data_IF_508670094481
#
_entry.id   IF_508670094481
#
_cell.length_a   1.000
_cell.length_b   1.000
_cell.length_c   1.000
_cell.angle_alpha   90.00
_cell.angle_beta   90.00
_cell.angle_gamma   90.00
#
_symmetry.space_group_name_H-M   'P 1'
#
loop_
_entity.id
_entity.type
_entity.pdbx_description
1 polymer ?
#
# COMPACT_ATOMS: atom_id res chain seq x y z
N UNK A 1 -6.48 7.86 15.24
CA UNK A 1 -5.96 9.18 14.66
C UNK A 1 -4.84 9.88 14.50
N UNK A 2 -4.13 9.84 15.49
CA UNK A 2 -2.76 10.54 15.63
C UNK A 2 -1.54 10.26 15.03
N UNK A 3 -1.18 8.83 14.23
CA UNK A 3 -0.19 8.66 13.33
C UNK A 3 -0.02 8.74 12.11
N UNK A 4 -1.73 9.91 11.34
CA UNK A 4 -1.40 9.99 10.24
C UNK A 4 -1.11 11.71 10.28
N UNK A 5 -1.44 12.68 11.22
CA UNK A 5 -0.59 14.15 11.48
C UNK A 5 0.90 14.00 11.52
N UNK A 6 1.27 13.07 12.09
CA UNK A 6 3.08 13.31 12.36
C UNK A 6 3.45 12.90 11.25
N UNK A 7 2.76 11.89 10.14
CA UNK A 7 3.69 11.71 8.94
C UNK A 7 3.22 12.75 8.12
N UNK A 8 1.98 13.45 8.08
CA UNK A 8 2.11 14.14 6.90
C UNK A 8 2.42 15.68 7.48
N UNK A 9 3.20 16.09 8.49
CA UNK A 9 4.00 16.89 9.16
C UNK A 9 5.31 16.94 9.18
N UNK A 10 5.56 15.50 8.68
CA UNK A 10 7.68 15.23 8.75
C UNK A 10 7.67 15.35 7.48
N UNK A 11 6.73 15.29 5.99
CA UNK A 11 6.87 15.29 4.80
C UNK A 11 6.52 16.80 4.52
N UNK A 12 5.06 17.79 5.12
CA UNK A 12 5.63 18.88 4.69
C UNK A 12 6.79 19.50 4.42
N UNK A 13 7.50 18.70 6.09
CA UNK A 13 9.07 19.55 6.15
C UNK A 13 10.01 19.27 5.57
N UNK A 14 9.83 17.72 5.28
CA UNK A 14 10.74 17.36 3.73
C UNK A 14 10.53 18.39 2.42
N UNK A 15 9.34 18.70 1.88
CA UNK A 15 9.13 19.53 0.95
C UNK A 15 9.03 20.97 1.18
N UNK A 16 9.43 21.68 2.57
CA UNK A 16 9.93 23.20 3.11
C UNK A 16 8.33 23.44 2.79
N UNK A 17 7.42 23.01 3.01
CA UNK A 17 5.70 23.50 3.26
C UNK A 17 5.31 23.50 4.46
N UNK A 18 3.94 24.10 4.73
CA UNK A 18 3.33 23.96 5.61
C UNK A 18 2.72 22.57 5.78
N UNK A 19 1.86 21.94 7.01
CA UNK A 19 1.01 21.01 6.21
C UNK A 19 -0.41 21.50 5.86
N UNK A 20 -0.68 22.38 6.03
CA UNK A 20 -2.23 23.32 5.70
C UNK A 20 -1.98 23.27 3.96
N UNK A 21 -0.88 23.63 3.39
CA UNK A 21 0.00 23.99 2.06
C UNK A 21 -0.50 22.95 1.20
N UNK A 22 0.11 21.83 2.02
CA UNK A 22 0.14 20.20 1.61
C UNK A 22 -1.03 19.21 1.76
N UNK A 23 -1.87 19.88 2.61
CA UNK A 23 -3.14 19.71 2.53
C UNK A 23 -4.29 20.08 1.47
N UNK A 24 -3.64 21.72 1.41
CA UNK A 24 -4.96 22.35 -0.10
C UNK A 24 -4.59 21.39 -1.62
N UNK A 25 -2.79 21.42 -1.65
CA UNK A 25 -2.29 20.39 -2.69
C UNK A 25 -3.14 18.92 -3.24
N UNK A 26 -2.92 18.58 -1.98
CA UNK A 26 -3.81 16.75 -2.14
C UNK A 26 -5.15 17.48 -2.55
N UNK A 27 -5.59 17.93 -1.85
CA UNK A 27 -7.38 18.40 -1.57
C UNK A 27 -7.10 19.15 -3.32
N UNK A 28 -6.11 19.76 -4.26
CA UNK A 28 -6.48 20.11 -5.21
C UNK A 28 -6.93 19.02 -6.04
N UNK A 29 -5.99 18.09 -5.54
CA UNK A 29 -5.55 16.62 -6.88
C UNK A 29 -7.21 15.83 -6.39
N UNK A 30 -7.54 16.07 -5.77
CA UNK A 30 -8.71 15.59 -4.77
C UNK A 30 -7.72 13.75 -4.27
N UNK A 31 -7.40 14.05 -3.72
CA UNK A 31 -5.90 13.14 -3.37
C UNK A 31 -6.04 13.54 -1.96
N UNK A 32 -5.76 12.63 -0.86
CA UNK A 32 -5.04 12.69 0.69
C UNK A 32 -3.96 11.97 0.60
N UNK A 33 -3.10 12.52 1.37
CA UNK A 33 -1.83 12.11 1.76
C UNK A 33 -1.64 10.77 2.37
N UNK A 34 -2.88 10.07 2.84
CA UNK A 34 -3.14 8.54 2.82
C UNK A 34 -3.34 7.81 1.85
N UNK A 35 -3.99 8.71 0.92
CA UNK A 35 -4.52 7.50 -0.46
C UNK A 35 -3.22 7.86 -0.83
N UNK A 36 -1.93 8.54 -1.09
CA UNK A 36 -0.63 8.18 -1.35
C UNK A 36 0.23 7.69 -1.10
N UNK A 37 -0.07 7.13 0.05
CA UNK A 37 0.52 6.34 1.27
C UNK A 37 -0.17 4.83 0.82
N UNK A 38 -1.15 4.36 0.68
CA UNK A 38 -2.07 3.74 0.41
C UNK A 38 -1.17 3.18 -0.79
N UNK A 39 -1.48 4.00 -2.01
CA UNK A 39 -0.82 3.53 -3.51
C UNK A 39 0.49 3.30 -3.18
N UNK A 40 1.33 4.01 -2.36
CA UNK A 40 2.83 3.43 -2.54
C UNK A 40 3.00 2.12 -1.49
N UNK A 41 1.93 1.70 -0.72
CA UNK A 41 1.98 0.68 0.37
C UNK A 41 0.96 -0.98 -0.80
N UNK A 42 0.31 -0.38 -1.99
CA UNK A 42 -0.31 -1.26 -2.60
C UNK A 42 0.21 -1.54 -3.75
N UNK A 43 1.47 -1.03 -4.28
CA UNK A 43 2.49 -1.34 -5.09
C UNK A 43 3.59 -2.31 -4.65
N UNK A 44 4.25 -1.92 -3.59
CA UNK A 44 4.97 -2.64 -2.69
C UNK A 44 4.36 -4.19 -1.95
N UNK A 45 2.75 -4.21 -1.80
CA UNK A 45 2.45 -5.25 -1.41
C UNK A 45 1.96 -6.27 -2.70
N UNK A 46 1.59 -5.51 -3.79
CA UNK A 46 2.03 -6.22 -5.26
C UNK A 46 3.00 -7.21 -5.59
N UNK A 47 4.09 -5.87 -5.36
CA UNK A 47 5.47 -6.91 -5.35
C UNK A 47 5.86 -7.86 -4.68
N UNK A 48 5.59 -7.92 -3.44
CA UNK A 48 5.74 -8.84 -2.43
C UNK A 48 5.28 -10.20 -2.90
N UNK A 49 3.72 -9.82 -3.02
CA UNK A 49 2.91 -11.25 -3.62
C UNK A 49 3.48 -11.62 -4.64
N UNK A 50 3.92 -10.98 -5.67
CA UNK A 50 3.98 -11.70 -7.04
C UNK A 50 5.39 -12.69 -7.08
N UNK A 51 6.21 -12.01 -6.48
CA UNK A 51 7.80 -12.43 -6.33
C UNK A 51 8.02 -13.97 -5.08
N UNK A 52 7.31 -14.04 -4.44
CA UNK A 52 7.50 -14.67 -3.34
C UNK A 52 6.87 -15.55 -2.44
N UNK A 53 7.07 -16.67 -1.79
CA UNK A 53 6.69 -18.04 -0.92
C UNK A 53 6.44 -17.00 0.45
N UNK A 54 7.40 -15.87 0.75
CA UNK A 54 6.88 -15.17 1.73
C UNK A 54 5.41 -15.65 2.27
N UNK A 55 5.29 -15.87 3.67
CA UNK A 55 4.02 -15.67 4.46
C UNK A 55 3.55 -14.36 4.70
N UNK A 56 1.75 -14.52 4.73
CA UNK A 56 1.18 -13.09 4.70
C UNK A 56 1.61 -12.61 6.21
N UNK A 57 2.09 -12.80 7.02
CA UNK A 57 2.55 -12.22 8.35
C UNK A 57 3.44 -11.13 8.21
N UNK A 58 5.01 -11.87 7.54
CA UNK A 58 5.57 -11.49 6.60
C UNK A 58 5.90 -10.27 5.93
N UNK A 59 4.78 -10.49 4.96
CA UNK A 59 4.09 -9.39 4.37
C UNK A 59 3.95 -8.23 5.05
N UNK A 60 2.68 -8.48 5.92
CA UNK A 60 1.86 -7.23 6.65
C UNK A 60 3.22 -6.87 7.93
N UNK A 61 4.03 -7.42 8.25
CA UNK A 61 5.42 -6.57 9.17
C UNK A 61 6.01 -6.01 8.15
N UNK A 62 6.72 -6.00 7.21
CA UNK A 62 7.18 -5.12 6.02
C UNK A 62 6.29 -4.15 5.32
N UNK A 63 5.23 -3.99 5.32
CA UNK A 63 3.82 -2.91 4.97
C UNK A 63 3.64 -2.13 6.42
N UNK A 64 4.01 -2.37 7.73
CA UNK A 64 3.86 -2.04 8.79
C UNK A 64 2.37 -1.88 9.41
N UNK A 65 2.08 -3.14 8.96
CA UNK A 65 0.83 -3.44 9.87
C UNK A 65 0.84 -4.23 11.24
N UNK A 66 0.23 -4.03 12.21
CA UNK A 66 0.45 -4.58 13.36
C UNK A 66 -0.04 -6.29 13.51
N UNK A 67 -1.19 -6.33 12.29
CA UNK A 67 -1.96 -7.37 12.34
C UNK A 67 -1.92 -7.77 10.89
N UNK A 68 -1.95 -9.42 10.34
CA UNK A 68 -2.29 -9.72 8.50
C UNK A 68 -3.64 -9.12 8.23
N UNK A 69 -4.77 -9.40 9.34
CA UNK A 69 -6.34 -9.11 9.29
C UNK A 69 -5.87 -7.45 8.69
N UNK A 70 -5.27 -6.55 9.50
CA UNK A 70 -5.16 -5.31 8.94
C UNK A 70 -4.68 -5.15 7.84
N UNK A 71 -3.48 -5.92 7.35
CA UNK A 71 -3.01 -5.80 5.89
C UNK A 71 -3.82 -6.38 4.93
N UNK A 72 -4.60 -7.31 5.02
CA UNK A 72 -5.52 -8.03 4.21
C UNK A 72 -7.19 -7.11 3.65
N UNK A 73 -7.27 -6.44 5.18
CA UNK A 73 -8.39 -5.61 4.84
C UNK A 73 -7.98 -4.14 4.09
N UNK A 74 -7.26 -3.82 4.16
CA UNK A 74 -6.50 -2.92 3.58
C UNK A 74 -5.96 -3.19 2.31
N UNK A 75 -5.85 -4.14 2.06
CA UNK A 75 -5.12 -4.27 0.56
C UNK A 75 -6.67 -4.87 -0.34
N UNK A 76 -7.30 -5.41 0.43
CA UNK A 76 -8.78 -6.07 0.07
C UNK A 76 -9.54 -4.42 -0.70
N UNK A 77 -9.47 -3.32 0.27
CA UNK A 77 -9.59 -1.89 0.29
C UNK A 77 -8.79 -1.38 -1.14
N UNK A 78 -8.18 -1.67 -1.54
CA UNK A 78 -7.42 -1.41 -2.85
C UNK A 78 -7.51 -2.15 -3.87
N UNK A 79 -7.26 -3.37 -3.99
CA UNK A 79 -7.54 -4.83 -4.92
C UNK A 79 -8.56 -4.94 -5.44
N UNK A 80 -9.61 -4.56 -4.51
CA UNK A 80 -11.03 -5.54 -4.21
C UNK A 80 -10.94 -6.73 -4.34
N UNK A 81 -9.66 -7.37 -3.96
CA UNK A 81 -9.95 -9.31 -3.59
C UNK A 81 -8.76 -9.48 -2.32
N UNK A 82 -9.22 -10.39 -2.00
CA UNK A 82 -8.14 -10.88 -0.85
C UNK A 82 -6.34 -10.95 -1.52
N UNK A 83 -5.49 -11.10 -0.83
CA UNK A 83 -4.00 -11.21 -1.31
C UNK A 83 -3.51 -12.80 -1.58
N UNK A 84 -4.27 -13.54 -0.58
CA UNK A 84 -4.44 -15.03 -0.77
C UNK A 84 -5.64 -15.26 -2.21
N UNK A 85 -6.63 -14.53 -2.86
CA UNK A 85 -6.91 -14.96 -4.08
C UNK A 85 -5.85 -14.52 -5.14
N UNK A 86 -5.49 -13.10 -4.85
CA UNK A 86 -4.62 -12.03 -5.86
C UNK A 86 -3.52 -13.11 -6.17
N UNK A 87 -2.89 -14.06 -5.04
CA UNK A 87 -1.66 -14.90 -5.15
C UNK A 87 -1.86 -15.69 -5.98
N UNK A 88 -3.27 -16.73 -5.99
CA UNK A 88 -3.53 -17.62 -6.14
C UNK A 88 -4.29 -17.51 -8.15
N UNK A 89 -4.43 -16.49 -8.28
CA UNK A 89 -4.96 -15.94 -9.51
C UNK A 89 -3.74 -15.57 -10.38
N UNK A 90 -2.11 -15.05 -10.48
CA UNK A 90 -0.77 -14.64 -10.63
C UNK A 90 -0.19 -15.84 -10.42
N UNK A 91 -0.44 -17.32 -9.30
CA UNK A 91 0.26 -18.31 -9.90
C UNK A 91 -0.30 -19.17 -11.09
N UNK A 92 -1.62 -18.71 -11.81
CA UNK A 92 -2.14 -19.55 -13.14
C UNK A 92 -1.58 -18.79 -13.93
N UNK A 93 -1.13 -17.48 -13.88
CA UNK A 93 -0.07 -16.22 -14.91
C UNK A 93 1.24 -16.16 -15.17
N UNK A 94 1.72 -16.50 -14.10
CA UNK A 94 3.20 -17.12 -14.21
C UNK A 94 3.47 -18.32 -14.94
N UNK A 95 2.73 -19.09 -14.97
CA UNK A 95 2.64 -20.03 -15.90
C UNK A 95 2.68 -19.95 -17.31
N UNK A 96 1.96 -18.35 -17.46
CA UNK A 96 1.69 -18.54 -18.83
C UNK A 96 2.87 -17.68 -20.35
N UNK A 97 4.14 -16.54 -19.19
CA UNK A 97 4.63 -15.64 -19.50
C UNK A 97 6.10 -16.84 -19.78
N UNK A 98 6.42 -17.92 -19.63
CA UNK A 98 7.32 -18.43 -19.47
C UNK A 98 7.79 -19.76 -20.96
N UNK A 99 7.05 -19.24 -21.40
CA UNK A 99 6.93 -19.62 -23.15
C UNK A 99 6.87 -18.51 -24.67
N UNK A 100 7.86 -17.70 -24.55
CA UNK A 100 7.95 -16.72 -26.14
C UNK A 100 9.29 -16.88 -26.29
#
# INVERSE_FOLDING_TARGET
MAGSDARSRAVARLFGIDERTLHRHLAAQKTSFRDLVDEVRYDLAQQLLRNTVIPLDKIAEILDYSEVSACTRAFGRWSGISPGQWRKGQAGQTLQRSFG
#
